data_IF_943442589344
#
_entry.id   IF_943442589344
#
_cell.length_a   1.000
_cell.length_b   1.000
_cell.length_c   1.000
_cell.angle_alpha   90.00
_cell.angle_beta   90.00
_cell.angle_gamma   90.00
#
_symmetry.space_group_name_H-M   'P 1'
#
loop_
_entity.id
_entity.type
_entity.pdbx_description
1 polymer ?
#
# COMPACT_ATOMS: atom_id res chain seq x y z
N UNK A 1 -33.77 37.02 17.74
CA UNK A 1 -32.19 36.67 16.77
C UNK A 1 -31.56 35.88 17.71
N UNK A 2 -31.60 34.58 16.48
CA UNK A 2 -30.76 33.83 17.28
C UNK A 2 -29.04 33.87 16.21
N UNK A 3 -28.25 33.70 17.00
CA UNK A 3 -26.87 34.13 16.51
C UNK A 3 -26.27 33.04 15.92
N UNK A 4 -26.16 33.30 14.55
CA UNK A 4 -25.46 32.44 13.79
C UNK A 4 -24.10 32.12 14.26
N UNK A 5 -23.52 31.12 14.87
CA UNK A 5 -22.24 30.88 15.75
C UNK A 5 -21.54 30.71 14.24
N UNK A 6 -20.57 31.82 14.38
CA UNK A 6 -19.71 31.88 13.05
C UNK A 6 -19.05 30.41 12.95
N UNK A 7 -18.87 29.46 11.59
CA UNK A 7 -17.88 28.49 11.46
C UNK A 7 -16.71 28.92 10.97
N UNK A 8 -16.18 29.98 11.52
CA UNK A 8 -14.75 30.79 11.34
C UNK A 8 -13.33 29.65 11.88
N UNK A 9 -13.84 28.97 13.42
CA UNK A 9 -12.81 27.84 14.35
C UNK A 9 -11.30 27.09 13.33
N UNK A 10 -11.57 26.57 12.42
CA UNK A 10 -11.06 25.52 11.74
C UNK A 10 -10.14 26.06 10.85
N UNK A 11 -9.96 27.06 10.24
CA UNK A 11 -8.67 27.85 9.30
C UNK A 11 -7.74 27.89 10.00
N UNK A 12 -7.56 28.42 10.85
CA UNK A 12 -5.96 28.50 11.31
C UNK A 12 -5.60 27.63 11.79
N UNK A 13 -6.48 26.39 12.40
CA UNK A 13 -5.98 24.86 13.00
C UNK A 13 -5.60 24.44 11.59
N UNK A 14 -6.69 24.42 10.35
CA UNK A 14 -5.84 23.98 9.43
C UNK A 14 -4.92 24.07 8.91
N UNK A 15 -4.12 25.74 9.37
CA UNK A 15 -3.22 26.78 8.36
C UNK A 15 -2.05 26.12 9.06
N UNK A 16 -2.13 25.81 10.33
CA UNK A 16 -0.85 24.88 11.63
C UNK A 16 -0.88 23.67 11.42
N UNK A 17 -1.90 22.96 10.99
CA UNK A 17 -1.62 21.13 10.53
C UNK A 17 -0.59 21.06 8.95
N UNK A 18 -1.18 21.88 8.19
CA UNK A 18 -0.51 21.94 7.02
C UNK A 18 0.92 22.80 7.01
N UNK A 19 1.14 24.07 7.98
CA UNK A 19 2.57 24.19 7.93
C UNK A 19 3.16 23.15 8.88
N UNK A 20 2.52 22.57 10.29
CA UNK A 20 3.63 20.88 10.85
C UNK A 20 3.92 20.34 9.24
N UNK A 21 2.86 20.12 8.47
CA UNK A 21 3.40 18.86 7.53
C UNK A 21 4.39 19.43 6.81
N UNK A 22 4.43 20.61 6.01
CA UNK A 22 5.15 21.03 4.97
C UNK A 22 6.51 20.90 6.07
N UNK A 23 6.37 21.65 6.89
CA UNK A 23 8.19 21.46 7.52
C UNK A 23 8.62 20.24 7.98
N UNK A 24 7.77 18.94 8.34
CA UNK A 24 7.90 17.65 8.49
C UNK A 24 8.85 17.07 7.28
N UNK A 25 7.97 17.52 6.02
CA UNK A 25 8.17 17.04 4.75
C UNK A 25 9.31 17.65 4.06
N UNK A 26 10.00 18.82 5.02
CA UNK A 26 11.28 19.15 4.63
C UNK A 26 12.48 18.93 5.17
N UNK A 27 12.02 18.68 6.46
CA UNK A 27 12.95 17.83 7.56
C UNK A 27 13.10 16.67 7.30
N UNK A 28 12.40 15.44 6.67
CA UNK A 28 12.20 14.13 6.17
C UNK A 28 13.32 14.33 4.83
N UNK A 29 13.39 15.60 4.04
CA UNK A 29 13.91 15.98 2.63
C UNK A 29 15.34 16.34 3.24
N UNK A 30 15.51 16.98 3.80
CA UNK A 30 16.98 17.56 4.37
C UNK A 30 17.90 16.06 5.21
N UNK A 31 17.20 15.58 5.56
CA UNK A 31 17.42 14.52 6.20
C UNK A 31 17.98 13.20 5.24
N UNK A 32 17.16 13.09 4.07
CA UNK A 32 17.84 11.96 2.98
C UNK A 32 18.71 12.71 2.35
N UNK A 33 18.93 14.15 2.27
CA UNK A 33 19.61 14.94 1.89
C UNK A 33 21.18 14.44 1.97
N UNK A 34 21.28 14.42 3.17
CA UNK A 34 22.42 14.29 4.36
C UNK A 34 22.82 12.94 4.14
N UNK A 35 21.50 11.92 3.73
CA UNK A 35 22.38 10.62 3.87
C UNK A 35 22.71 10.25 2.42
N UNK A 36 22.12 10.90 1.15
CA UNK A 36 22.66 10.75 0.06
C UNK A 36 24.11 10.79 -0.22
N UNK A 37 24.67 12.34 0.77
CA UNK A 37 26.12 12.53 0.28
C UNK A 37 26.86 11.80 1.27
N UNK A 38 26.44 11.13 2.15
CA UNK A 38 27.30 9.91 2.89
C UNK A 38 27.33 8.49 2.25
N UNK A 39 26.22 7.96 1.64
CA UNK A 39 26.08 7.33 0.87
C UNK A 39 25.99 6.54 -0.42
N UNK A 40 27.33 6.92 -1.05
CA UNK A 40 28.10 6.73 -2.45
C UNK A 40 26.70 6.52 -3.24
N UNK A 41 26.34 7.63 -3.80
CA UNK A 41 25.61 7.89 -4.83
C UNK A 41 24.33 7.57 -5.25
N UNK A 42 23.39 6.41 -4.49
CA UNK A 42 21.88 5.76 -5.39
C UNK A 42 21.39 6.95 -5.66
N UNK A 43 20.75 7.01 -7.08
CA UNK A 43 19.47 7.86 -7.68
C UNK A 43 18.73 7.74 -7.10
N UNK A 44 17.79 6.77 -6.34
CA UNK A 44 17.16 6.22 -5.69
C UNK A 44 16.81 7.24 -4.14
N UNK A 45 17.83 7.45 -3.84
CA UNK A 45 17.96 7.87 -1.86
C UNK A 45 17.62 9.59 -2.86
N UNK A 46 18.23 10.14 -3.66
CA UNK A 46 17.86 11.57 -4.37
C UNK A 46 16.26 11.52 -4.91
N UNK A 47 15.86 10.53 -5.23
CA UNK A 47 14.81 10.49 -5.72
C UNK A 47 13.67 10.95 -4.19
N UNK A 48 13.73 10.09 -3.04
CA UNK A 48 13.04 10.27 -2.11
C UNK A 48 13.36 11.69 -1.37
N UNK A 49 14.78 11.90 -1.32
CA UNK A 49 15.02 13.46 -1.51
C UNK A 49 14.30 14.77 -1.84
N UNK A 50 13.92 14.18 -3.12
CA UNK A 50 12.90 15.35 -3.71
C UNK A 50 11.81 14.71 -4.08
N UNK A 51 10.83 14.15 -3.73
CA UNK A 51 9.57 13.50 -3.19
C UNK A 51 8.99 14.31 -2.43
N UNK A 52 9.87 13.93 -0.71
CA UNK A 52 9.42 14.77 0.19
C UNK A 52 9.04 15.86 0.19
N UNK A 53 9.45 17.25 -0.93
CA UNK A 53 9.25 18.49 -1.11
C UNK A 53 8.15 18.23 -1.89
N UNK A 54 7.72 17.46 -2.95
CA UNK A 54 6.87 17.78 -3.83
C UNK A 54 5.65 17.35 -2.80
N UNK A 55 5.39 16.44 -2.02
CA UNK A 55 4.54 16.21 -0.91
C UNK A 55 4.03 17.40 0.06
N UNK A 56 4.97 18.11 0.63
CA UNK A 56 5.07 19.30 1.16
C UNK A 56 4.07 20.48 0.65
N UNK A 57 5.21 21.16 -0.85
CA UNK A 57 4.14 21.37 -2.35
C UNK A 57 2.41 20.95 -2.13
N UNK A 58 1.92 20.02 -2.73
CA UNK A 58 0.62 18.73 -3.00
C UNK A 58 -0.02 19.30 -1.19
N UNK A 59 0.49 19.35 -0.59
CA UNK A 59 -0.13 19.85 0.97
C UNK A 59 -0.70 21.25 1.10
N UNK A 60 0.38 21.90 0.92
CA UNK A 60 -0.35 23.76 0.96
C UNK A 60 -1.04 23.65 -0.28
N UNK A 61 -0.79 22.94 -1.65
CA UNK A 61 -1.48 23.17 -2.77
C UNK A 61 -2.92 22.79 -2.45
N UNK A 62 -3.27 21.77 -1.60
CA UNK A 62 -4.75 20.81 -1.28
C UNK A 62 -5.18 22.01 -0.22
N UNK A 63 -4.33 23.06 0.73
CA UNK A 63 -4.73 23.80 1.57
C UNK A 63 -5.71 25.23 1.11
N UNK A 64 -4.73 25.27 0.12
CA UNK A 64 -5.09 26.65 -1.32
C UNK A 64 -6.93 26.37 -1.39
N UNK A 65 -6.57 24.65 -2.47
CA UNK A 65 -7.39 24.31 -2.98
C UNK A 65 -8.69 24.94 -2.31
N UNK A 66 -8.45 24.05 -1.16
CA UNK A 66 -10.17 23.64 0.10
C UNK A 66 -10.20 25.08 0.24
N UNK A 67 -9.53 26.14 0.45
CA UNK A 67 -10.09 27.44 1.16
C UNK A 67 -10.27 28.39 0.04
N UNK A 68 -9.93 28.01 -1.50
CA UNK A 68 -11.03 28.70 -2.42
C UNK A 68 -12.29 27.88 -2.63
N UNK A 69 -12.47 26.73 -2.49
CA UNK A 69 -13.78 25.83 -2.87
C UNK A 69 -14.58 26.31 -1.52
N UNK A 70 -14.43 26.73 -0.35
CA UNK A 70 -14.91 27.64 0.83
C UNK A 70 -14.91 28.47 1.03
N UNK A 71 -14.33 29.28 0.13
CA UNK A 71 -14.50 30.79 0.33
C UNK A 71 -15.39 31.79 -1.09
N UNK A 72 -15.41 30.70 -2.13
CA UNK A 72 -16.10 31.57 -3.14
C UNK A 72 -16.97 30.41 -4.24
N UNK A 73 -17.90 30.19 -4.43
CA UNK A 73 -18.56 29.26 -5.25
C UNK A 73 -18.39 29.35 -6.72
N UNK A 74 -18.34 30.66 -6.94
CA UNK A 74 -17.98 31.36 -8.25
C UNK A 74 -17.09 31.26 -8.92
N UNK A 75 -15.79 31.45 -7.48
CA UNK A 75 -14.33 31.31 -8.19
C UNK A 75 -14.51 29.12 -8.60
N UNK A 76 -14.83 28.97 -7.00
CA UNK A 76 -14.66 27.19 -7.67
C UNK A 76 -15.48 26.60 -8.53
N UNK A 77 -16.68 27.49 -9.25
CA UNK A 77 -16.96 27.54 -10.76
C UNK A 77 -15.98 27.34 -12.11
N UNK A 78 -15.42 28.69 -11.80
CA UNK A 78 -14.76 28.93 -12.78
C UNK A 78 -13.43 28.04 -12.89
N UNK A 79 -12.97 27.42 -11.77
CA UNK A 79 -11.56 26.33 -11.91
C UNK A 79 -12.16 24.93 -11.95
N UNK A 80 -13.54 24.77 -11.87
CA UNK A 80 -14.07 23.36 -12.26
C UNK A 80 -14.05 23.54 -13.50
N UNK A 81 -14.69 24.56 -14.44
CA UNK A 81 -14.56 24.82 -16.03
C UNK A 81 -13.68 24.56 -17.12
N UNK A 82 -12.27 24.70 -16.07
CA UNK A 82 -10.65 24.88 -16.59
C UNK A 82 -10.75 23.26 -16.43
N UNK A 83 -11.63 22.25 -16.08
CA UNK A 83 -11.02 20.83 -15.82
C UNK A 83 -11.87 20.16 -16.79
N UNK A 84 -10.99 19.91 -17.96
CA UNK A 84 -11.76 18.88 -18.89
C UNK A 84 -11.56 17.56 -18.23
N UNK A 85 -12.97 17.22 -17.81
CA UNK A 85 -13.38 16.14 -16.80
C UNK A 85 -13.84 15.00 -17.26
N UNK A 86 -14.53 15.66 -19.32
CA UNK A 86 -14.80 14.10 -19.74
C UNK A 86 -13.33 13.38 -20.66
N UNK A 87 -13.23 12.23 -20.42
CA UNK A 87 -12.65 11.40 -20.65
C UNK A 87 -13.38 10.96 -22.23
N UNK A 88 -12.67 11.30 -23.76
CA UNK A 88 -13.31 11.19 -25.21
C UNK A 88 -13.05 9.77 -24.92
N UNK A 89 -13.92 8.66 -25.78
CA UNK A 89 -13.96 7.51 -25.29
C UNK A 89 -13.10 6.68 -26.20
N UNK A 90 -12.47 7.55 -27.00
CA UNK A 90 -11.32 7.66 -28.08
C UNK A 90 -9.66 7.34 -27.12
N UNK A 91 -9.67 8.05 -26.40
CA UNK A 91 -8.39 8.50 -25.48
C UNK A 91 -7.82 7.24 -24.81
N UNK A 92 -8.55 6.13 -24.62
CA UNK A 92 -8.07 4.79 -23.72
C UNK A 92 -6.98 4.13 -25.07
N UNK A 93 -5.48 4.14 -25.25
CA UNK A 93 -4.98 3.44 -26.23
C UNK A 93 -4.97 2.30 -25.36
N UNK A 94 -4.98 0.70 -26.62
CA UNK A 94 -5.36 -0.38 -26.70
C UNK A 94 -4.27 -0.81 -25.41
N UNK A 95 -4.78 -1.24 -24.09
CA UNK A 95 -4.19 -1.27 -22.80
C UNK A 95 -2.39 -2.23 -23.87
N UNK A 96 -1.68 -1.48 -23.41
CA UNK A 96 0.08 -1.96 -24.15
C UNK A 96 0.54 -2.83 -23.00
N UNK A 97 0.92 -3.53 -22.96
CA UNK A 97 1.49 -4.97 -22.16
C UNK A 97 2.75 -3.90 -21.46
N UNK A 98 2.37 -3.05 -20.76
CA UNK A 98 3.50 -2.36 -20.01
C UNK A 98 3.49 -2.86 -18.56
N UNK A 99 4.49 -3.69 -18.05
CA UNK A 99 4.22 -4.28 -16.85
C UNK A 99 4.38 -2.64 -15.87
N UNK A 100 2.59 -2.92 -15.70
CA UNK A 100 2.33 -2.56 -14.07
C UNK A 100 3.23 -3.61 -12.95
N UNK A 101 2.96 -2.64 -12.04
CA UNK A 101 3.99 -2.75 -10.43
C UNK A 101 3.90 -4.09 -9.93
N UNK A 102 2.71 -4.70 -10.76
CA UNK A 102 2.48 -6.15 -10.44
C UNK A 102 3.38 -7.00 -11.61
N UNK A 103 3.95 -6.39 -11.84
CA UNK A 103 4.52 -7.08 -13.30
C UNK A 103 6.13 -7.33 -12.99
N UNK A 104 6.28 -6.09 -12.33
CA UNK A 104 7.88 -6.25 -11.61
C UNK A 104 8.13 -6.81 -10.46
N UNK A 105 7.27 -7.74 -10.37
CA UNK A 105 7.27 -8.85 -9.56
C UNK A 105 7.56 -10.25 -10.66
N UNK A 106 7.52 -10.18 -11.74
CA UNK A 106 7.39 -11.03 -12.61
C UNK A 106 8.84 -11.00 -13.68
N UNK A 107 9.52 -9.74 -13.55
CA UNK A 107 10.40 -9.61 -13.79
C UNK A 107 12.10 -10.34 -13.12
N UNK A 108 12.58 -11.32 -13.03
CA UNK A 108 13.72 -12.25 -12.41
C UNK A 108 14.63 -11.12 -11.49
N UNK A 109 14.40 -10.53 -10.67
CA UNK A 109 14.92 -9.75 -10.30
C UNK A 109 16.14 -10.58 -8.78
N UNK A 110 16.87 -9.53 -8.44
CA UNK A 110 18.07 -10.19 -7.50
C UNK A 110 17.36 -10.53 -6.39
N UNK A 111 16.10 -9.93 -6.09
CA UNK A 111 15.05 -9.46 -4.87
C UNK A 111 14.40 -11.23 -4.97
N UNK A 112 14.23 -12.02 -5.76
CA UNK A 112 13.44 -13.07 -5.93
C UNK A 112 14.20 -14.27 -5.89
N UNK A 113 15.84 -14.07 -5.84
CA UNK A 113 16.75 -14.95 -5.01
C UNK A 113 16.57 -14.91 -3.17
N UNK A 114 16.87 -13.49 -2.68
CA UNK A 114 16.49 -13.80 -1.29
C UNK A 114 14.97 -13.81 -1.33
N UNK A 115 13.83 -14.09 -1.69
CA UNK A 115 12.22 -14.40 -1.76
C UNK A 115 12.67 -15.74 -1.57
N UNK A 116 13.08 -16.43 -2.30
CA UNK A 116 12.82 -17.76 -2.14
C UNK A 116 13.54 -18.32 -1.27
N UNK A 117 14.85 -18.00 -0.78
CA UNK A 117 15.52 -18.73 0.19
C UNK A 117 14.89 -18.72 1.92
N UNK A 118 14.05 -17.35 1.40
CA UNK A 118 12.93 -17.19 2.96
C UNK A 118 11.94 -17.86 3.06
N UNK A 119 11.12 -17.97 1.95
CA UNK A 119 10.14 -18.89 1.68
C UNK A 119 10.44 -20.40 2.23
N UNK A 120 11.88 -20.89 1.29
CA UNK A 120 12.45 -21.66 2.03
C UNK A 120 12.43 -22.26 3.62
N UNK A 121 13.34 -21.06 4.13
CA UNK A 121 13.38 -21.24 5.73
C UNK A 121 12.28 -21.53 6.63
N UNK A 122 11.44 -19.84 6.10
CA UNK A 122 9.74 -20.49 6.21
C UNK A 122 9.03 -22.13 6.37
N UNK A 123 9.14 -22.60 5.24
CA UNK A 123 8.46 -24.13 4.92
C UNK A 123 9.59 -24.95 5.94
N UNK A 124 11.09 -24.73 5.95
CA UNK A 124 11.89 -25.59 6.89
C UNK A 124 10.95 -25.53 8.46
N UNK A 125 10.95 -24.37 8.87
CA UNK A 125 9.96 -23.82 10.35
C UNK A 125 8.64 -24.51 10.18
N UNK A 126 7.94 -24.74 9.58
CA UNK A 126 7.03 -25.03 9.34
C UNK A 126 6.90 -26.81 9.30
N UNK A 127 7.83 -27.28 8.86
CA UNK A 127 8.12 -28.72 8.59
C UNK A 127 8.16 -29.31 9.69
N UNK A 128 9.48 -28.85 10.87
CA UNK A 128 9.90 -29.00 11.68
C UNK A 128 8.89 -28.29 13.27
N UNK A 129 8.16 -27.66 13.35
CA UNK A 129 6.68 -27.41 13.88
C UNK A 129 5.58 -28.39 14.09
N UNK A 130 5.44 -28.96 12.43
CA UNK A 130 4.54 -30.35 12.26
C UNK A 130 5.63 -31.29 13.02
N UNK A 131 6.61 -32.09 12.57
CA UNK A 131 7.33 -32.73 13.20
C UNK A 131 7.46 -33.03 14.47
N UNK A 132 7.59 -31.85 15.48
CA UNK A 132 7.51 -31.84 16.82
C UNK A 132 6.13 -32.19 17.25
N UNK A 133 4.87 -31.72 16.80
CA UNK A 133 3.60 -32.21 16.64
C UNK A 133 3.17 -33.19 17.03
N UNK A 134 3.56 -33.53 15.55
CA UNK A 134 3.51 -34.76 15.20
C UNK A 134 4.45 -36.03 16.76
N UNK A 135 5.31 -36.25 17.06
CA UNK A 135 5.72 -36.54 18.02
C UNK A 135 5.70 -36.27 19.04
N UNK A 136 4.91 -35.28 19.58
CA UNK A 136 3.93 -34.56 20.86
C UNK A 136 2.98 -35.35 21.18
N UNK A 137 2.15 -35.81 20.02
CA UNK A 137 0.72 -36.32 19.55
C UNK A 137 1.05 -38.28 19.43
N UNK A 138 1.17 -38.76 20.51
CA UNK A 138 0.95 -40.46 20.59
C UNK A 138 -0.35 -40.74 20.44
N UNK A 139 -1.68 -39.96 20.31
CA UNK A 139 -2.91 -40.56 19.89
C UNK A 139 -2.87 -40.95 18.75
N UNK A 140 -2.73 -40.23 17.64
CA UNK A 140 -2.79 -40.22 16.21
C UNK A 140 -2.56 -41.11 15.69
N UNK A 141 -1.62 -41.54 15.87
CA UNK A 141 -0.90 -43.26 15.14
C UNK A 141 -1.65 -44.68 15.84
N UNK A 142 -2.00 -44.55 16.85
CA UNK A 142 -3.18 -45.55 17.21
C UNK A 142 -4.39 -45.22 16.20
N UNK A 143 -4.76 -44.03 15.89
CA UNK A 143 -6.51 -44.19 15.67
C UNK A 143 -6.48 -44.68 13.63
N UNK A 144 -5.55 -44.85 12.92
CA UNK A 144 -5.30 -44.86 11.62
C UNK A 144 -5.51 -46.50 11.71
N UNK A 145 -5.33 -47.58 12.85
CA UNK A 145 -5.43 -48.74 13.01
C UNK A 145 -6.64 -49.49 13.44
N UNK A 146 -7.98 -48.81 13.17
CA UNK A 146 -9.38 -49.85 13.22
C UNK A 146 -9.64 -49.49 11.85
N UNK A 147 -9.34 -50.58 11.09
CA UNK A 147 -9.70 -51.01 10.20
C UNK A 147 -11.12 -51.76 10.79
N UNK A 148 -12.31 -51.18 10.59
CA UNK A 148 -13.56 -51.47 10.52
C UNK A 148 -13.82 -53.41 9.85
N UNK A 149 -14.38 -54.25 10.33
CA UNK A 149 -14.29 -55.35 9.93
C UNK A 149 -16.09 -55.14 9.29
N UNK A 150 -15.64 -55.64 7.93
CA UNK A 150 -16.79 -55.96 6.86
C UNK A 150 -17.89 -56.47 7.70
N UNK A 151 -19.27 -56.77 7.72
CA UNK A 151 -20.46 -57.11 7.75
C UNK A 151 -21.65 -56.72 7.19
N UNK A 152 -21.80 -57.63 5.93
CA UNK A 152 -22.91 -57.70 5.11
C UNK A 152 -23.11 -56.47 4.29
N UNK A 153 -23.41 -57.10 3.29
CA UNK A 153 -24.15 -57.88 2.43
C UNK A 153 -23.39 -58.65 0.83
N UNK A 154 -23.53 -60.04 1.13
CA UNK A 154 -23.66 -60.59 -0.12
C UNK A 154 -25.24 -60.18 -1.02
N UNK A 155 -24.97 -59.38 -2.25
CA UNK A 155 -26.65 -60.06 -3.34
C UNK A 155 -26.09 -59.35 -4.88
N UNK A 156 -25.68 -59.97 -5.46
CA UNK A 156 -26.58 -60.22 -6.41
C UNK A 156 -25.97 -60.39 -7.81
N UNK A 157 -26.17 -61.41 -9.01
CA UNK A 157 -25.63 -61.43 -10.40
C UNK A 157 -24.05 -62.12 -10.40
N UNK A 158 -23.92 -63.40 -10.57
CA UNK A 158 -24.04 -64.23 -11.69
C UNK A 158 -24.09 -65.72 -11.14
#
# INVERSE_FOLDING_TARGET
MSPQSARRRHRPALLVLVAIAAVACLGLAWWQWDTYESSAGTAQNLGYALQWPAFGFAVIWAYRRFVVLESDPDEAAKMADKGVTEIPAGLLPERPSTPSASSAADASSPDDVSLREYNRFLADLDAADHAEADDQNPDRTARVGTTRPDSLTSEDSQ
#
